data_IF_328807506400
#
_entry.id   IF_328807506400
#
_cell.length_a   1.000
_cell.length_b   1.000
_cell.length_c   1.000
_cell.angle_alpha   90.00
_cell.angle_beta   90.00
_cell.angle_gamma   90.00
#
_symmetry.space_group_name_H-M   'P 1'
#
loop_
_entity.id
_entity.type
_entity.pdbx_description
1 polymer ?
#
# COMPACT_ATOMS: atom_id res chain seq x y z
N UNK A 1 13.90 17.61 19.35
CA UNK A 1 12.77 17.50 18.85
C UNK A 1 12.68 17.90 17.01
N UNK A 2 13.05 16.94 15.66
CA UNK A 2 12.53 17.52 14.49
C UNK A 2 11.51 18.54 14.37
N UNK A 3 11.85 19.52 14.08
CA UNK A 3 11.70 20.86 14.10
C UNK A 3 10.05 20.37 12.60
N UNK A 4 9.24 20.71 13.05
CA UNK A 4 8.06 20.24 12.27
C UNK A 4 7.18 18.80 11.45
N UNK A 5 8.09 17.79 12.48
CA UNK A 5 7.49 16.41 12.55
C UNK A 5 5.93 16.45 12.88
N UNK A 6 5.10 15.81 12.18
CA UNK A 6 3.88 15.78 12.21
C UNK A 6 3.36 14.57 12.31
N UNK A 7 3.69 13.64 11.46
CA UNK A 7 3.37 11.64 10.77
C UNK A 7 4.66 11.59 10.98
N UNK A 8 4.41 9.76 11.62
CA UNK A 8 5.54 8.74 11.43
C UNK A 8 4.97 7.44 10.74
N UNK A 9 5.63 7.31 10.07
CA UNK A 9 5.02 6.52 8.91
C UNK A 9 5.80 4.76 9.20
N UNK A 10 5.39 3.62 9.18
CA UNK A 10 5.39 2.68 9.64
C UNK A 10 5.15 1.89 7.86
N UNK A 11 6.65 1.53 7.25
CA UNK A 11 6.42 1.63 5.69
C UNK A 11 7.55 0.63 5.22
N UNK A 12 8.08 -0.16 6.59
CA UNK A 12 9.60 -0.43 5.95
C UNK A 12 10.70 -1.53 7.24
N UNK A 13 11.49 -2.19 6.80
CA UNK A 13 11.48 -2.72 5.13
C UNK A 13 10.98 -3.99 4.88
N UNK A 14 10.21 -4.58 5.68
CA UNK A 14 9.10 -5.43 5.28
C UNK A 14 7.77 -4.86 4.95
N UNK A 15 6.79 -5.76 5.35
CA UNK A 15 5.40 -5.51 5.79
C UNK A 15 5.29 -5.59 7.02
N UNK A 16 4.75 -3.81 7.40
CA UNK A 16 4.21 -3.57 9.02
C UNK A 16 3.43 -4.12 9.64
N UNK A 17 2.31 -5.22 8.70
CA UNK A 17 1.68 -5.93 9.52
C UNK A 17 1.99 -8.00 10.11
N UNK A 18 3.55 -8.07 9.63
CA UNK A 18 4.69 -8.72 10.12
C UNK A 18 5.01 -8.50 11.32
N UNK A 19 5.49 -7.77 11.24
CA UNK A 19 5.81 -7.07 12.22
C UNK A 19 5.42 -5.96 13.52
N UNK A 20 3.95 -6.20 13.39
CA UNK A 20 2.79 -5.24 14.19
C UNK A 20 3.18 -5.36 15.45
N UNK A 21 3.47 -6.28 16.27
CA UNK A 21 3.84 -6.31 17.62
C UNK A 21 5.00 -5.61 18.39
N UNK A 22 5.85 -5.39 17.15
CA UNK A 22 7.12 -3.93 17.18
C UNK A 22 6.38 -2.93 16.91
N UNK A 23 6.06 -2.53 15.87
CA UNK A 23 5.39 -1.32 15.43
C UNK A 23 3.98 -0.74 16.89
N UNK A 24 3.36 -2.09 17.26
CA UNK A 24 2.29 -1.17 18.58
C UNK A 24 3.60 -0.61 19.70
N UNK A 25 4.81 -1.52 19.66
CA UNK A 25 5.60 -1.14 20.97
C UNK A 25 5.84 0.40 20.51
N UNK A 26 6.41 0.57 19.07
CA UNK A 26 7.23 1.52 18.70
C UNK A 26 5.82 2.64 18.73
N UNK A 27 4.61 2.80 18.87
CA UNK A 27 3.70 3.74 18.46
C UNK A 27 3.27 4.41 20.25
N UNK A 28 3.40 2.95 21.04
CA UNK A 28 3.16 3.28 22.56
C UNK A 28 4.83 4.34 23.24
N UNK A 29 5.83 3.68 22.86
CA UNK A 29 6.98 4.64 23.13
C UNK A 29 6.80 5.87 22.61
N UNK A 30 6.36 6.00 21.17
CA UNK A 30 6.60 7.88 20.69
C UNK A 30 5.71 8.33 21.48
N UNK A 31 3.82 8.17 21.60
CA UNK A 31 2.91 8.72 22.68
C UNK A 31 3.16 9.12 23.78
N UNK A 32 4.37 8.48 24.76
CA UNK A 32 4.81 8.76 25.97
C UNK A 32 5.85 9.68 25.72
N UNK A 33 6.03 9.92 24.66
CA UNK A 33 7.16 11.20 24.30
C UNK A 33 6.50 12.28 24.07
N UNK A 34 5.72 12.69 22.58
CA UNK A 34 4.64 13.02 22.17
C UNK A 34 3.31 12.90 21.55
N UNK A 35 2.35 12.85 22.69
CA UNK A 35 0.99 12.73 22.20
C UNK A 35 0.53 12.70 20.82
N UNK A 36 0.78 14.12 20.15
CA UNK A 36 -0.28 14.91 19.17
C UNK A 36 0.46 14.00 17.66
N UNK A 37 1.56 13.50 18.05
CA UNK A 37 2.25 12.57 16.45
C UNK A 37 0.96 11.71 16.39
N UNK A 38 0.79 11.80 14.53
CA UNK A 38 -0.35 11.17 13.83
C UNK A 38 0.70 9.99 13.22
N UNK A 39 -0.03 8.50 13.39
CA UNK A 39 0.95 7.23 13.12
C UNK A 39 -0.32 6.98 11.28
N UNK A 40 0.67 6.45 10.26
CA UNK A 40 0.59 6.41 9.17
C UNK A 40 1.19 4.50 9.01
N UNK A 41 0.68 3.84 8.11
CA UNK A 41 1.27 2.27 8.17
C UNK A 41 1.03 2.49 6.84
N UNK A 42 1.62 1.40 5.90
CA UNK A 42 1.89 1.24 5.11
C UNK A 42 2.04 -0.40 4.83
N UNK A 43 1.49 -0.72 4.38
CA UNK A 43 1.28 -2.53 3.79
C UNK A 43 0.39 -2.80 2.68
N UNK A 44 1.12 -4.57 2.35
CA UNK A 44 0.95 -5.34 1.07
C UNK A 44 -0.79 -5.42 1.62
N UNK A 45 -0.94 -5.60 2.65
CA UNK A 45 -3.05 -5.82 3.11
C UNK A 45 -2.75 -7.48 3.24
N UNK A 46 -1.94 -8.23 2.81
CA UNK A 46 -2.59 -9.89 2.94
C UNK A 46 -2.77 -10.06 4.43
N UNK A 47 -2.10 -9.19 5.92
CA UNK A 47 -2.88 -9.56 6.75
C UNK A 47 -4.28 -8.52 6.97
N UNK A 48 -3.98 -7.67 6.43
CA UNK A 48 -4.77 -6.28 7.22
C UNK A 48 -6.31 -6.51 7.62
N UNK A 49 -6.60 -7.99 7.23
CA UNK A 49 -8.01 -7.96 7.82
C UNK A 49 -7.91 -8.72 9.34
N UNK A 50 -7.26 -9.25 9.46
CA UNK A 50 -6.43 -9.63 11.01
C UNK A 50 -6.17 -8.74 12.43
N UNK A 51 -5.46 -7.62 11.53
CA UNK A 51 -5.00 -6.64 12.29
C UNK A 51 -5.72 -5.08 12.31
N UNK A 52 -7.10 -5.54 11.27
CA UNK A 52 -7.88 -4.25 11.23
C UNK A 52 -8.20 -3.28 12.66
N UNK A 53 -9.06 -4.50 13.67
CA UNK A 53 -9.45 -3.39 15.02
C UNK A 53 -8.19 -3.21 15.61
N UNK A 54 -7.21 -3.92 15.54
CA UNK A 54 -5.67 -3.35 16.50
C UNK A 54 -5.33 -2.17 15.81
N UNK A 55 -5.58 -1.70 14.24
CA UNK A 55 -4.73 -0.55 13.84
C UNK A 55 -5.67 0.56 14.30
N UNK A 56 -6.88 0.29 14.19
CA UNK A 56 -7.94 1.21 14.83
C UNK A 56 -7.97 1.39 16.39
N UNK A 57 -7.79 0.61 17.08
CA UNK A 57 -7.63 0.48 19.02
C UNK A 57 -6.10 1.55 19.01
N UNK A 58 -4.97 1.01 18.46
CA UNK A 58 -4.03 1.48 18.41
C UNK A 58 -3.68 3.21 17.85
N UNK A 59 -4.59 3.81 17.29
CA UNK A 59 -4.91 5.03 16.72
C UNK A 59 -4.29 5.28 15.60
N UNK A 60 -3.57 4.79 14.90
CA UNK A 60 -3.25 4.87 13.07
C UNK A 60 -4.77 5.26 12.86
N UNK A 61 -4.24 6.72 11.87
CA UNK A 61 -5.08 7.46 11.11
C UNK A 61 -5.20 6.91 9.91
N UNK A 62 -3.91 7.00 9.19
CA UNK A 62 -3.50 7.05 8.08
C UNK A 62 -3.22 5.89 7.36
N UNK A 63 -4.30 4.83 6.58
CA UNK A 63 -3.42 3.96 6.06
C UNK A 63 -3.22 4.08 4.10
N UNK A 64 -1.85 2.79 3.78
CA UNK A 64 -1.80 2.90 2.75
C UNK A 64 -1.82 1.46 2.26
N UNK A 65 -2.65 0.59 1.29
CA UNK A 65 -2.49 -0.74 1.30
C UNK A 65 -2.07 -0.67 -0.34
N UNK A 66 -0.96 -1.74 -0.59
CA UNK A 66 -0.73 -1.40 -1.68
C UNK A 66 -1.52 -2.91 -2.68
N UNK A 67 -2.03 -2.11 -3.73
CA UNK A 67 -3.15 -3.20 -4.50
C UNK A 67 -2.53 -3.16 -5.85
N UNK A 68 -2.25 -3.78 -6.72
CA UNK A 68 -1.57 -4.14 -7.90
C UNK A 68 -2.21 -4.21 -9.13
N UNK A 69 -3.56 -5.66 -8.47
CA UNK A 69 -4.14 -6.14 -9.46
C UNK A 69 -5.72 -6.17 -8.56
N UNK A 70 -6.79 -6.42 -9.16
CA UNK A 70 -7.83 -6.80 -8.32
C UNK A 70 -8.45 -8.44 -9.71
N UNK A 71 -7.47 -8.63 -10.30
CA UNK A 71 -7.68 -9.91 -11.23
C UNK A 71 -6.38 -10.93 -10.84
N UNK A 72 -7.59 -12.05 -10.18
CA UNK A 72 -6.26 -13.65 -9.49
C UNK A 72 -5.40 -13.85 -10.63
N UNK A 73 -6.07 -13.95 -12.11
CA UNK A 73 -4.47 -14.10 -13.40
C UNK A 73 -3.34 -13.02 -13.26
N UNK A 74 -3.31 -12.31 -12.75
CA UNK A 74 -2.18 -11.67 -13.09
C UNK A 74 -1.17 -11.79 -11.69
N UNK A 75 -2.05 -12.10 -10.18
CA UNK A 75 -0.98 -12.53 -9.49
C UNK A 75 0.16 -13.50 -9.49
N UNK A 76 0.31 -14.40 -10.38
CA UNK A 76 1.49 -15.14 -10.81
C UNK A 76 2.59 -14.05 -11.55
N UNK A 77 1.97 -13.60 -11.71
CA UNK A 77 2.82 -12.07 -13.13
C UNK A 77 3.59 -11.46 -12.27
N UNK A 78 3.08 -10.96 -11.05
CA UNK A 78 3.43 -10.00 -10.06
C UNK A 78 4.09 -10.89 -8.76
N UNK A 79 4.01 -11.32 -8.37
CA UNK A 79 4.52 -12.06 -7.15
C UNK A 79 4.77 -13.60 -7.52
N UNK A 80 5.85 -13.89 -6.91
CA UNK A 80 6.33 -15.08 -6.99
C UNK A 80 6.48 -16.04 -5.86
N UNK A 81 6.10 -15.27 -4.58
CA UNK A 81 6.03 -16.37 -3.23
C UNK A 81 5.22 -15.64 -2.28
N UNK A 82 4.28 -16.14 -1.60
CA UNK A 82 3.59 -16.09 -0.42
C UNK A 82 3.80 -16.93 0.80
N UNK A 83 3.72 -16.37 1.86
CA UNK A 83 3.95 -16.86 3.44
C UNK A 83 2.60 -16.03 3.66
N UNK A 84 1.70 -17.30 4.14
CA UNK A 84 0.33 -16.78 5.04
C UNK A 84 0.10 -18.08 6.25
N UNK A 85 -0.60 -17.24 7.39
CA UNK A 85 0.01 -17.96 8.75
C UNK A 85 0.48 -19.11 8.73
N UNK A 86 1.80 -19.26 8.85
CA UNK A 86 2.71 -20.30 9.09
C UNK A 86 3.56 -21.05 7.73
N UNK A 87 2.45 -20.83 6.45
CA UNK A 87 2.57 -21.65 5.50
C UNK A 87 2.64 -21.06 4.01
N UNK A 88 3.28 -21.31 3.09
CA UNK A 88 4.16 -21.04 1.63
C UNK A 88 2.84 -21.57 0.56
N UNK A 89 2.85 -20.93 0.29
CA UNK A 89 1.41 -20.72 -1.17
C UNK A 89 2.18 -20.83 -2.37
N UNK A 90 1.62 -21.04 -3.18
CA UNK A 90 1.88 -20.44 -4.30
C UNK A 90 0.90 -19.29 -5.07
N UNK A 91 1.65 -18.76 -5.63
CA UNK A 91 0.83 -17.24 -6.18
C UNK A 91 -0.63 -17.48 -6.54
N UNK A 92 -0.98 -19.07 -7.08
CA UNK A 92 -2.35 -19.39 -7.77
C UNK A 92 -3.02 -19.50 -6.64
N UNK A 93 -2.88 -20.18 -5.61
CA UNK A 93 -3.37 -20.05 -4.40
C UNK A 93 -3.48 -19.21 -3.14
N UNK A 94 -2.72 -18.25 -3.01
CA UNK A 94 -2.63 -17.01 -2.75
C UNK A 94 -2.91 -15.93 -3.06
N UNK A 95 -3.85 -15.87 -4.30
CA UNK A 95 -4.40 -14.41 -5.34
C UNK A 95 -5.78 -14.37 -4.89
N UNK A 96 -6.58 -15.63 -4.66
CA UNK A 96 -8.05 -14.76 -4.20
C UNK A 96 -7.79 -14.62 -2.82
N UNK A 97 -7.03 -15.36 -2.15
CA UNK A 97 -6.93 -15.06 -0.19
C UNK A 97 -6.32 -12.92 -0.33
N UNK A 98 -5.14 -12.84 -1.12
CA UNK A 98 -4.83 -12.27 -1.27
C UNK A 98 -5.81 -10.56 -1.45
N UNK A 99 -6.25 -10.78 -2.44
CA UNK A 99 -7.31 -10.06 -3.38
C UNK A 99 -8.57 -9.63 -2.04
N UNK A 100 -9.21 -10.80 -1.20
CA UNK A 100 -9.68 -10.48 -0.67
C UNK A 100 -9.79 -9.56 0.53
N UNK A 101 -8.43 -10.35 1.49
CA UNK A 101 -7.86 -9.61 2.58
C UNK A 101 -7.61 -7.99 1.89
N UNK A 102 -6.51 -8.07 1.03
CA UNK A 102 -6.60 -6.16 0.63
C UNK A 102 -8.36 -5.39 0.68
N UNK A 103 -8.79 -6.03 0.19
CA UNK A 103 -10.48 -5.29 -0.35
C UNK A 103 -11.05 -5.49 0.80
N UNK A 104 -11.31 -6.23 1.83
CA UNK A 104 -11.84 -6.31 3.26
C UNK A 104 -11.69 -5.32 4.10
N UNK A 105 -10.07 -5.50 4.17
CA UNK A 105 -9.05 -4.85 5.42
C UNK A 105 -9.49 -3.09 4.94
N UNK A 106 -9.43 -2.97 3.36
CA UNK A 106 -9.65 -1.36 3.03
C UNK A 106 -10.93 -1.61 3.51
N UNK A 107 -12.15 -1.77 3.44
CA UNK A 107 -13.58 -1.36 3.25
C UNK A 107 -13.37 -1.12 4.53
N UNK A 108 -12.96 -1.99 6.10
CA UNK A 108 -12.81 -2.34 7.41
C UNK A 108 -12.58 -1.23 7.84
N UNK A 109 -11.26 -0.86 7.33
CA UNK A 109 -10.33 0.27 8.11
C UNK A 109 -11.04 2.17 7.60
N UNK A 110 -11.40 1.52 6.36
CA UNK A 110 -12.37 3.06 5.49
C UNK A 110 -13.28 3.38 6.49
N UNK A 111 -14.09 2.05 6.39
CA UNK A 111 -15.77 2.38 7.18
C UNK A 111 -15.41 3.14 8.94
N UNK A 112 -14.44 2.49 9.47
CA UNK A 112 -14.13 3.06 10.78
C UNK A 112 -13.71 4.52 10.84
N UNK A 113 -13.12 5.14 9.49
CA UNK A 113 -12.86 6.68 9.77
C UNK A 113 -11.71 6.80 9.41
N UNK A 114 -10.63 5.76 9.24
CA UNK A 114 -9.17 6.16 8.42
C UNK A 114 -9.22 6.40 7.10
N UNK A 115 -7.73 7.01 6.69
CA UNK A 115 -7.87 7.94 5.47
C UNK A 115 -7.04 6.72 4.99
N UNK A 116 -7.69 5.78 3.72
CA UNK A 116 -7.25 4.87 3.27
C UNK A 116 -6.60 5.26 2.14
N UNK A 117 -5.11 5.26 1.82
CA UNK A 117 -4.77 5.52 0.17
C UNK A 117 -4.64 4.08 -0.26
N UNK A 118 -4.72 4.24 -1.33
CA UNK A 118 -4.13 2.54 -2.15
C UNK A 118 -2.73 3.23 -3.76
N UNK A 119 -2.02 2.39 -3.36
CA UNK A 119 -0.75 2.34 -4.04
C UNK A 119 -1.11 1.19 -5.00
N UNK A 120 -0.59 1.83 -6.17
CA UNK A 120 -0.23 0.33 -7.67
C UNK A 120 0.57 0.83 -8.22
N UNK A 121 1.30 -0.08 -8.40
CA UNK A 121 2.83 -0.43 -9.25
C UNK A 121 1.86 -0.42 -10.58
N UNK A 122 2.33 0.12 -11.62
CA UNK A 122 2.14 0.12 -13.21
C UNK A 122 3.38 -0.45 -13.55
N UNK A 123 3.57 -1.65 -14.01
CA UNK A 123 3.96 -2.91 -15.16
C UNK A 123 3.47 -2.57 -16.24
N UNK A 124 4.21 -2.84 -17.07
CA UNK A 124 3.87 -2.34 -18.84
C UNK A 124 3.94 -3.71 -19.32
N UNK A 125 2.53 -4.04 -19.63
CA UNK A 125 2.66 -4.88 -20.26
C UNK A 125 2.01 -6.39 -19.26
N UNK A 126 1.94 -5.95 -18.80
CA UNK A 126 1.14 -6.85 -17.57
C UNK A 126 -0.01 -6.58 -16.55
N UNK A 127 -0.38 -5.29 -16.27
CA UNK A 127 -0.97 -4.68 -15.38
C UNK A 127 -2.00 -3.40 -16.10
N UNK A 128 -0.87 -2.60 -16.78
CA UNK A 128 -1.29 -1.42 -17.22
C UNK A 128 -2.91 -0.58 -17.47
N UNK A 129 -3.52 -2.28 -18.60
CA UNK A 129 -4.97 -1.94 -19.08
C UNK A 129 -5.56 -2.21 -17.97
N UNK A 130 -5.44 -2.87 -16.67
CA UNK A 130 -6.07 -3.80 -15.53
C UNK A 130 -6.22 -2.10 -14.63
N UNK A 131 -5.38 -1.40 -13.99
CA UNK A 131 -5.31 -0.33 -13.15
C UNK A 131 -7.05 0.52 -13.07
N UNK A 132 -7.12 0.35 -14.46
CA UNK A 132 -8.13 1.44 -13.54
C UNK A 132 -9.57 0.55 -13.22
N UNK A 133 -9.60 -0.71 -13.42
CA UNK A 133 -10.50 -1.41 -12.75
C UNK A 133 -10.30 -1.29 -11.10
N UNK A 134 -8.99 -1.56 -10.98
CA UNK A 134 -8.59 -1.39 -9.32
C UNK A 134 -8.59 -0.34 -9.02
N UNK A 135 -8.73 1.06 -9.54
CA UNK A 135 -8.86 2.40 -9.16
C UNK A 135 -10.19 2.46 -8.91
N UNK A 136 -11.07 1.64 -9.66
CA UNK A 136 -12.70 1.98 -9.35
C UNK A 136 -13.10 1.06 -8.13
N UNK A 137 -12.40 -0.47 -8.21
CA UNK A 137 -13.05 -1.43 -7.56
C UNK A 137 -11.96 -0.71 -5.60
N UNK A 138 -10.84 0.10 -5.80
CA UNK A 138 -10.67 0.99 -4.17
C UNK A 138 -11.50 2.12 -4.15
N UNK A 139 -12.00 2.60 -4.99
CA UNK A 139 -13.15 3.51 -4.52
C UNK A 139 -14.26 2.96 -4.16
N UNK A 140 -14.45 1.74 -4.47
CA UNK A 140 -15.73 0.91 -4.25
C UNK A 140 -15.29 0.42 -2.78
N UNK A 141 -14.14 0.30 -2.02
CA UNK A 141 -14.16 -0.11 -1.19
C UNK A 141 -13.23 1.16 0.10
N UNK A 142 -13.86 2.49 -0.19
CA UNK A 142 -13.62 3.08 0.96
C UNK A 142 -12.35 3.70 0.63
N UNK A 143 -10.94 4.31 -0.53
CA UNK A 143 -10.22 4.62 -0.51
C UNK A 143 -10.50 6.09 -0.94
N UNK A 144 -9.79 6.69 -0.26
CA UNK A 144 -9.79 8.48 -0.41
C UNK A 144 -8.82 8.87 -1.62
N UNK A 145 -7.49 7.82 -1.48
CA UNK A 145 -7.21 8.25 -3.04
C UNK A 145 -6.19 7.43 -3.33
N UNK A 146 -5.76 7.30 -4.88
CA UNK A 146 -4.82 6.44 -5.81
C UNK A 146 -3.71 6.94 -5.96
N UNK A 147 -2.52 6.06 -5.54
CA UNK A 147 -1.21 6.35 -6.61
C UNK A 147 -0.69 5.55 -7.16
N UNK A 148 -0.97 5.35 -8.58
CA UNK A 148 -0.11 4.86 -9.74
C UNK A 148 1.74 5.38 -9.69
N UNK A 149 2.25 4.56 -9.85
CA UNK A 149 3.51 5.01 -9.78
C UNK A 149 4.35 3.75 -10.72
N UNK A 150 5.41 3.57 -11.07
CA UNK A 150 5.77 3.28 -12.37
C UNK A 150 7.15 2.31 -11.48
N UNK A 151 7.50 1.40 -11.85
CA UNK A 151 8.68 0.39 -11.38
C UNK A 151 9.71 1.33 -11.28
N UNK A 152 10.75 0.80 -10.03
CA UNK A 152 12.05 1.22 -10.02
C UNK A 152 12.74 -0.44 -9.78
N UNK A 153 13.40 -0.44 -10.70
CA UNK A 153 13.60 -1.78 -10.92
C UNK A 153 14.85 -1.73 -9.60
N UNK A 154 15.26 -2.79 -9.25
CA UNK A 154 15.19 -3.37 -8.07
C UNK A 154 16.22 -4.80 -7.75
N UNK A 155 17.68 -5.06 -7.69
CA UNK A 155 18.92 -5.67 -7.80
C UNK A 155 18.07 -6.92 -6.93
N UNK A 156 18.37 -8.21 -7.52
CA UNK A 156 17.56 -9.69 -7.35
C UNK A 156 15.94 -9.47 -7.13
N UNK A 157 14.89 -8.60 -7.90
CA UNK A 157 13.83 -8.52 -7.61
C UNK A 157 13.46 -9.12 -9.34
N UNK A 158 12.45 -9.90 -9.09
CA UNK A 158 11.74 -10.19 -10.53
C UNK A 158 11.92 -9.28 -11.48
N UNK A 159 11.97 -7.93 -11.27
CA UNK A 159 11.52 -7.04 -12.32
C UNK A 159 12.60 -6.12 -12.44
N UNK A 160 14.15 -6.82 -11.91
CA UNK A 160 15.52 -5.94 -12.20
C UNK A 160 15.78 -5.31 -13.31
N UNK A 161 15.33 -6.30 -14.39
CA UNK A 161 15.85 -6.00 -15.96
C UNK A 161 14.40 -5.38 -16.73
N UNK A 162 13.48 -4.82 -16.00
CA UNK A 162 12.04 -4.55 -16.61
C UNK A 162 12.22 -2.82 -16.33
N UNK A 163 12.24 -2.52 -17.91
CA UNK A 163 12.20 -1.06 -17.89
C UNK A 163 10.62 -0.64 -17.37
N UNK A 164 10.70 0.83 -16.72
CA UNK A 164 9.79 1.47 -16.41
C UNK A 164 8.70 1.90 -17.62
N UNK A 165 7.57 1.88 -17.45
CA UNK A 165 6.50 2.68 -18.56
C UNK A 165 7.47 3.85 -18.57
N UNK A 166 6.70 4.35 -19.73
CA UNK A 166 6.73 6.00 -20.51
C UNK A 166 6.12 7.39 -18.73
N UNK A 167 7.01 8.51 -19.10
CA UNK A 167 6.52 9.18 -17.83
C UNK A 167 4.94 9.87 -18.74
N UNK A 168 4.61 10.45 -20.00
CA UNK A 168 3.75 10.27 -20.61
C UNK A 168 2.64 9.29 -20.53
N UNK A 169 2.93 8.18 -20.84
CA UNK A 169 1.86 6.97 -20.94
C UNK A 169 1.34 7.22 -19.34
N UNK A 170 2.35 6.84 -18.01
CA UNK A 170 1.96 7.04 -16.33
C UNK A 170 0.91 8.46 -16.82
N UNK A 171 1.20 9.41 -17.13
CA UNK A 171 0.56 10.43 -16.57
C UNK A 171 -0.87 10.47 -17.34
N UNK A 172 -1.07 10.02 -18.78
CA UNK A 172 -2.47 9.40 -19.28
C UNK A 172 -3.26 8.17 -18.76
N UNK A 173 -2.57 7.67 -18.41
CA UNK A 173 -3.04 6.27 -17.08
C UNK A 173 -3.67 7.41 -15.69
N UNK A 174 -2.79 8.17 -15.48
CA UNK A 174 -3.46 9.05 -14.07
C UNK A 174 -4.69 9.98 -14.30
N UNK A 175 -4.12 10.69 -15.21
CA UNK A 175 -5.45 11.12 -15.89
C UNK A 175 -6.89 10.44 -15.92
N UNK A 176 -6.66 9.44 -16.79
CA UNK A 176 -7.85 8.39 -17.20
C UNK A 176 -8.23 8.21 -15.83
N UNK A 177 -7.65 7.87 -14.65
CA UNK A 177 -8.03 7.13 -13.15
C UNK A 177 -8.54 8.25 -13.04
N UNK A 178 -8.53 9.30 -12.66
CA UNK A 178 -8.34 10.62 -12.05
C UNK A 178 -10.07 10.84 -12.35
N UNK A 179 -11.18 10.74 -13.27
CA UNK A 179 -12.28 10.73 -13.29
C UNK A 179 -13.37 10.08 -11.95
N UNK A 180 -12.18 8.80 -11.80
CA UNK A 180 -13.20 7.97 -10.43
C UNK A 180 -12.89 8.16 -9.25
N UNK A 181 -11.51 8.69 -9.26
CA UNK A 181 -10.60 9.22 -7.46
C UNK A 181 -9.48 9.84 -7.99
N UNK A 182 -9.33 10.28 -6.60
CA UNK A 182 -8.27 11.49 -6.29
C UNK A 182 -7.08 11.23 -6.82
N UNK A 183 -5.96 11.06 -7.97
CA UNK A 183 -4.57 10.67 -7.73
C UNK A 183 -3.25 11.38 -7.21
N UNK A 184 -2.84 10.98 -6.59
CA UNK A 184 -1.36 11.33 -6.09
C UNK A 184 -0.22 11.45 -7.41
N UNK A 185 -0.16 13.18 -7.26
CA UNK A 185 0.78 13.47 -8.53
C UNK A 185 2.68 13.79 -8.09
N UNK A 186 2.54 13.90 -6.83
CA UNK A 186 3.31 14.30 -6.21
C UNK A 186 4.58 13.36 -5.00
N UNK A 187 4.64 12.10 -5.89
CA UNK A 187 4.69 10.45 -5.40
C UNK A 187 6.28 10.77 -5.45
N UNK A 188 7.23 10.37 -4.69
CA UNK A 188 9.09 10.64 -4.78
C UNK A 188 9.19 9.14 -4.50
N UNK A 189 8.29 8.01 -4.41
CA UNK A 189 8.61 6.83 -3.91
C UNK A 189 9.57 6.61 -2.65
N UNK A 190 9.25 7.33 -1.49
CA UNK A 190 9.94 7.37 -0.51
C UNK A 190 10.97 6.12 -0.20
N UNK A 191 11.84 6.02 0.71
CA UNK A 191 12.40 4.90 1.32
C UNK A 191 12.06 4.70 2.60
N UNK A 192 12.06 3.71 3.26
CA UNK A 192 11.52 3.93 4.41
C UNK A 192 12.50 4.27 5.80
N UNK A 193 13.59 4.77 5.44
CA UNK A 193 14.81 4.99 6.34
C UNK A 193 14.46 7.42 5.70
N UNK A 194 13.33 7.53 5.21
CA UNK A 194 13.04 8.64 5.26
C UNK A 194 12.89 9.90 6.16
N UNK A 195 13.69 10.73 6.47
CA UNK A 195 13.29 11.74 7.18
C UNK A 195 13.49 13.20 7.40
N UNK A 196 11.91 13.91 7.24
CA UNK A 196 12.14 14.93 6.82
C UNK A 196 11.31 16.00 5.87
N UNK A 197 10.56 17.14 5.49
CA UNK A 197 9.69 17.82 4.74
C UNK A 197 9.73 16.61 3.41
N UNK A 198 8.11 16.57 3.34
CA UNK A 198 8.57 16.33 1.77
C UNK A 198 7.63 17.63 0.65
N UNK A 199 8.68 17.39 -0.25
CA UNK A 199 7.75 19.16 -0.69
C UNK A 199 8.00 19.01 -2.40
#
# INVERSE_FOLDING_TARGET
MLENLSVVGFAGPGDALENFKNVKKTINLIREYDSDTLFCLSTNGLLLPDYADDIINIGITHLTVTINTVDEALIPQIYEKFHYKGENLSPEEAAPILIQNQLSGLKKLSSAGLVCKVNILCLEGINENHIEKVVKTAKDHGAFMTNITKLIPAKGSKFENTSPIDDKKLMELRKKCSVHIKQMYHCRQCRADSVGLLS
#
